data_IF_901129269541
#
_entry.id   IF_901129269541
#
_cell.length_a   1.000
_cell.length_b   1.000
_cell.length_c   1.000
_cell.angle_alpha   90.00
_cell.angle_beta   90.00
_cell.angle_gamma   90.00
#
_symmetry.space_group_name_H-M   'P 1'
#
loop_
_entity.id
_entity.type
_entity.pdbx_description
1 polymer ?
#
# COMPACT_ATOMS: atom_id res chain seq x y z
N UNK A 1 11.41 -5.84 -0.65
CA UNK A 1 9.98 -6.35 -1.28
C UNK A 1 10.03 -7.69 -1.66
N UNK A 2 8.62 -8.37 -1.65
CA UNK A 2 8.49 -9.93 -1.63
C UNK A 2 8.91 -10.28 -3.21
N UNK A 3 7.98 -9.68 -4.64
CA UNK A 3 8.04 -9.93 -5.87
C UNK A 3 9.47 -9.09 -6.84
N UNK A 4 9.96 -8.03 -5.97
CA UNK A 4 11.52 -8.04 -6.78
C UNK A 4 11.90 -8.82 -6.28
N UNK A 5 12.45 -10.01 -5.28
CA UNK A 5 13.23 -10.97 -4.78
C UNK A 5 12.76 -12.34 -5.58
N UNK A 6 11.46 -12.24 -5.16
CA UNK A 6 11.10 -13.65 -5.78
C UNK A 6 10.67 -14.00 -7.04
N UNK A 7 10.64 -12.98 -8.22
CA UNK A 7 10.13 -12.78 -9.54
C UNK A 7 11.29 -11.90 -10.00
N UNK A 8 12.16 -11.04 -9.61
CA UNK A 8 13.16 -10.41 -9.97
C UNK A 8 12.62 -9.07 -11.14
N UNK A 9 11.47 -8.70 -10.58
CA UNK A 9 11.07 -7.80 -11.01
C UNK A 9 11.66 -6.15 -10.91
N UNK A 10 12.58 -5.66 -11.18
CA UNK A 10 13.28 -4.53 -10.84
C UNK A 10 12.48 -3.36 -11.43
N UNK A 11 11.38 -3.16 -11.73
CA UNK A 11 10.18 -2.62 -12.06
C UNK A 11 9.53 -1.83 -10.85
N UNK A 12 9.56 -2.76 -9.61
CA UNK A 12 9.08 -2.97 -7.73
C UNK A 12 10.37 -1.84 -7.35
N UNK A 13 9.83 -0.57 -6.48
CA UNK A 13 10.31 0.04 -5.58
C UNK A 13 9.54 0.49 -4.34
N UNK A 14 9.88 0.45 -3.41
CA UNK A 14 9.11 0.60 -1.99
C UNK A 14 9.20 2.60 -2.00
N UNK A 15 7.85 2.83 -1.79
CA UNK A 15 7.40 4.12 -1.24
C UNK A 15 6.85 4.25 0.52
N UNK A 16 8.10 4.43 0.88
CA UNK A 16 7.96 4.46 2.57
C UNK A 16 6.90 5.88 2.89
N UNK A 17 5.87 5.35 3.62
CA UNK A 17 4.78 5.95 4.50
C UNK A 17 4.76 5.66 5.99
N UNK A 18 5.30 6.49 6.93
CA UNK A 18 5.14 7.20 8.01
C UNK A 18 2.93 7.41 8.09
N UNK A 19 2.95 6.37 9.28
CA UNK A 19 1.32 7.33 9.64
C UNK A 19 1.54 6.93 11.07
N UNK A 20 0.87 7.86 12.02
CA UNK A 20 0.02 7.36 13.64
C UNK A 20 -1.21 7.65 13.56
N UNK A 21 -1.19 6.81 14.39
CA UNK A 21 -2.95 6.96 15.03
C UNK A 21 -3.50 7.70 16.60
N UNK A 22 -4.30 8.45 16.93
CA UNK A 22 -4.48 9.11 17.59
C UNK A 22 -6.48 9.11 18.17
N UNK A 23 -6.34 9.39 19.86
CA UNK A 23 -7.73 9.22 19.94
C UNK A 23 -8.20 10.58 19.48
N UNK A 24 -9.30 10.67 18.56
CA UNK A 24 -10.07 11.97 18.51
C UNK A 24 -11.06 12.10 18.14
N UNK A 25 -12.57 11.19 19.04
CA UNK A 25 -14.11 10.40 18.37
C UNK A 25 -14.58 11.28 17.79
N UNK A 26 -14.50 12.48 17.98
CA UNK A 26 -14.89 14.41 17.35
C UNK A 26 -14.61 14.36 16.10
N UNK A 27 -13.46 13.60 15.40
CA UNK A 27 -13.33 13.59 13.92
C UNK A 27 -14.03 12.61 13.08
N UNK A 28 -14.74 12.88 12.49
CA UNK A 28 -16.43 12.02 11.57
C UNK A 28 -16.04 12.08 10.38
N UNK A 29 -15.55 13.13 9.88
CA UNK A 29 -14.74 13.29 8.53
C UNK A 29 -13.52 13.28 7.77
N UNK A 30 -13.19 12.75 6.79
CA UNK A 30 -11.80 12.50 6.02
C UNK A 30 -11.37 14.27 5.77
N UNK A 31 -10.02 14.24 5.72
CA UNK A 31 -9.57 15.55 5.23
C UNK A 31 -8.11 14.70 4.61
N UNK A 32 -8.32 15.82 2.84
CA UNK A 32 -6.90 15.56 2.18
C UNK A 32 -5.88 16.41 1.78
N UNK A 33 -5.06 16.81 2.26
CA UNK A 33 -4.38 18.26 0.96
C UNK A 33 -2.93 17.45 0.06
N UNK A 34 -3.05 17.35 -0.59
CA UNK A 34 -1.84 17.07 -1.79
C UNK A 34 -0.38 17.96 -1.26
N UNK A 35 -0.76 19.33 -1.23
CA UNK A 35 0.29 20.34 -0.83
C UNK A 35 1.27 19.87 -0.04
N UNK A 36 0.93 19.85 1.40
CA UNK A 36 1.49 19.40 2.66
C UNK A 36 1.58 17.97 3.07
N UNK A 37 1.60 16.71 1.68
CA UNK A 37 1.20 16.01 1.93
C UNK A 37 0.38 15.25 3.57
N UNK A 38 -0.86 15.82 3.58
CA UNK A 38 -1.22 15.68 4.81
C UNK A 38 -2.80 14.87 4.71
N UNK A 39 -3.00 13.96 5.03
CA UNK A 39 -4.59 13.38 5.43
C UNK A 39 -5.02 13.21 6.80
N UNK A 40 -6.24 12.83 7.13
CA UNK A 40 -7.20 12.29 8.19
C UNK A 40 -7.92 11.93 8.45
N UNK A 41 -7.90 10.39 8.63
CA UNK A 41 -8.89 9.87 8.55
C UNK A 41 -9.74 8.87 9.71
N UNK A 42 -10.85 9.32 9.64
CA UNK A 42 -11.39 8.54 11.43
C UNK A 42 -11.37 7.15 10.42
N UNK A 43 -11.01 6.35 11.56
CA UNK A 43 -11.62 4.66 11.81
C UNK A 43 -12.30 4.64 12.52
N UNK A 44 -13.30 3.31 12.77
CA UNK A 44 -13.78 3.00 14.28
C UNK A 44 -13.43 3.23 15.38
N UNK A 45 -12.42 3.11 15.84
CA UNK A 45 -12.04 3.41 17.28
C UNK A 45 -10.89 4.51 17.38
N UNK A 46 -10.02 4.84 16.03
CA UNK A 46 -9.07 6.36 16.66
C UNK A 46 -8.86 6.42 15.04
N UNK A 47 -8.25 7.81 14.67
CA UNK A 47 -8.43 8.38 13.47
C UNK A 47 -6.24 8.43 13.37
N UNK A 48 -6.52 8.31 11.92
CA UNK A 48 -5.07 7.71 11.22
C UNK A 48 -4.73 9.16 11.01
N UNK A 49 -3.48 9.77 11.56
CA UNK A 49 -2.83 11.30 10.72
C UNK A 49 -1.84 10.31 9.74
N UNK A 50 -1.36 11.40 8.17
CA UNK A 50 -0.48 10.83 7.48
C UNK A 50 -0.11 12.44 6.89
N UNK A 51 0.60 12.37 5.79
CA UNK A 51 1.64 10.91 5.75
C UNK A 51 2.78 11.31 5.01
N UNK A 52 3.76 10.74 4.57
CA UNK A 52 4.67 10.95 3.93
C UNK A 52 4.88 9.48 2.07
N UNK A 53 5.46 10.27 1.70
CA UNK A 53 5.42 9.66 0.59
C UNK A 53 7.65 9.41 0.16
N UNK A 54 8.16 8.76 0.66
CA UNK A 54 9.56 8.85 0.42
C UNK A 54 9.42 7.49 -0.33
N UNK A 55 10.18 7.76 -1.89
CA UNK A 55 10.33 6.95 -2.44
C UNK A 55 11.82 6.51 -2.75
N UNK A 56 12.15 5.08 -2.61
CA UNK A 56 12.96 4.30 -2.61
C UNK A 56 13.31 3.97 -1.54
N UNK A 57 13.07 4.74 -0.20
CA UNK A 57 13.20 4.47 1.09
C UNK A 57 12.53 3.40 2.00
N UNK A 58 13.61 2.33 1.99
CA UNK A 58 13.48 0.83 2.84
C UNK A 58 13.83 0.83 4.10
N UNK A 59 13.88 2.01 4.60
CA UNK A 59 13.82 1.77 6.53
C UNK A 59 12.48 1.88 6.47
N UNK A 60 12.19 0.64 7.96
CA UNK A 60 11.36 0.58 8.31
C UNK A 60 11.24 1.13 10.04
N UNK A 61 12.21 1.89 10.32
CA UNK A 61 11.86 2.50 11.49
C UNK A 61 11.29 3.73 11.70
N UNK A 62 10.77 3.49 12.80
CA UNK A 62 9.50 5.22 12.89
C UNK A 62 10.82 6.38 13.18
N UNK A 63 10.51 7.54 12.43
CA UNK A 63 11.23 8.36 12.56
C UNK A 63 10.23 9.63 13.64
N UNK A 64 10.78 10.32 15.02
CA UNK A 64 10.02 11.18 15.50
C UNK A 64 10.10 12.67 14.84
N UNK A 65 11.06 12.99 13.76
CA UNK A 65 10.83 14.21 13.29
C UNK A 65 9.59 14.04 12.42
N UNK A 66 9.81 13.13 11.99
CA UNK A 66 8.35 12.46 11.10
C UNK A 66 7.12 12.36 11.36
N UNK A 67 7.00 12.12 13.02
CA UNK A 67 5.72 12.08 13.73
C UNK A 67 5.17 13.69 13.77
N UNK A 68 6.14 14.47 14.18
CA UNK A 68 5.82 15.56 14.52
C UNK A 68 5.57 16.53 13.61
N UNK A 69 6.34 16.44 12.25
CA UNK A 69 5.82 16.93 11.08
C UNK A 69 4.46 16.55 10.66
N UNK A 70 4.05 15.65 10.36
CA UNK A 70 2.91 15.33 10.32
C UNK A 70 1.86 15.80 11.12
N UNK A 71 1.79 16.02 12.44
CA UNK A 71 0.65 15.92 13.02
C UNK A 71 0.84 17.76 13.37
N UNK A 72 2.11 18.35 12.85
CA UNK A 72 1.73 20.03 12.69
C UNK A 72 0.95 19.87 11.33
N UNK A 73 1.10 19.21 10.09
CA UNK A 73 0.47 19.54 8.78
C UNK A 73 -1.06 18.87 9.00
N UNK A 74 -1.29 17.81 9.66
CA UNK A 74 -2.79 17.62 9.98
C UNK A 74 -3.12 18.76 11.41
N UNK A 75 -2.68 19.33 11.82
CA UNK A 75 -3.51 20.41 12.59
C UNK A 75 -3.64 21.16 11.63
N UNK A 76 -3.13 22.12 10.92
CA UNK A 76 -3.55 23.13 9.88
C UNK A 76 -4.89 22.60 8.94
N UNK A 77 -4.87 21.23 8.74
CA UNK A 77 -6.81 20.97 8.61
C UNK A 77 -7.64 20.95 9.71
N UNK A 78 -7.07 20.36 10.80
CA UNK A 78 -8.23 19.54 11.84
C UNK A 78 -7.60 20.55 13.20
N UNK A 79 -7.93 21.94 13.37
CA UNK A 79 -6.67 21.85 14.69
C UNK A 79 -7.23 21.47 16.22
N UNK A 80 -8.06 20.53 16.05
CA UNK A 80 -8.61 20.11 17.31
C UNK A 80 -7.58 18.74 17.49
N UNK A 81 -6.89 18.24 16.45
CA UNK A 81 -6.00 17.35 16.61
C UNK A 81 -4.80 17.30 17.74
N UNK A 82 -4.81 18.83 17.91
CA UNK A 82 -3.35 19.28 18.11
C UNK A 82 -3.44 18.71 20.11
N UNK A 83 -4.89 18.62 20.83
CA UNK A 83 -5.20 17.87 21.63
C UNK A 83 -4.88 16.46 21.56
N UNK A 84 -4.96 15.84 20.54
CA UNK A 84 -5.93 14.14 20.70
C UNK A 84 -4.34 13.84 21.04
N UNK A 85 -4.94 12.75 21.95
CA UNK A 85 -4.08 11.48 22.31
C UNK A 85 -3.20 10.57 21.06
N UNK A 86 -2.11 10.36 21.53
CA UNK A 86 -1.19 9.51 20.43
C UNK A 86 -1.55 8.19 21.05
N UNK A 87 -1.48 7.19 20.09
CA UNK A 87 -1.90 5.79 20.33
C UNK A 87 -0.53 5.23 20.13
N UNK A 88 -0.48 5.21 18.93
CA UNK A 88 0.88 4.23 18.42
C UNK A 88 0.77 4.95 17.00
N UNK A 89 2.38 4.65 16.38
CA UNK A 89 2.82 4.64 14.93
C UNK A 89 3.77 3.59 14.15
N UNK A 90 3.58 3.97 12.50
CA UNK A 90 4.48 2.87 12.15
C UNK A 90 4.49 3.15 10.81
N UNK A 91 5.53 2.15 10.39
CA UNK A 91 5.99 2.75 8.96
C UNK A 91 5.92 1.67 7.86
N UNK A 92 5.16 1.93 6.75
CA UNK A 92 5.27 1.02 5.57
C UNK A 92 5.49 1.16 4.47
N UNK A 93 5.54 0.07 3.85
CA UNK A 93 6.37 0.23 2.69
C UNK A 93 5.29 0.09 1.14
N UNK A 94 4.78 1.39 0.91
CA UNK A 94 3.84 0.88 -0.66
C UNK A 94 4.75 0.08 -1.75
N UNK A 95 3.88 -1.05 -2.23
CA UNK A 95 4.52 -1.97 -3.28
C UNK A 95 4.43 -1.16 -4.61
N UNK A 96 4.97 -0.22 -5.07
CA UNK A 96 5.33 0.85 -6.48
C UNK A 96 5.85 0.02 -7.37
N UNK A 97 5.18 0.11 -8.47
CA UNK A 97 5.07 0.05 -9.56
C UNK A 97 4.49 1.05 -10.88
N UNK A 98 5.41 1.02 -11.91
CA UNK A 98 4.50 2.20 -12.57
C UNK A 98 3.61 2.00 -13.55
N UNK A 99 2.74 0.51 -13.45
CA UNK A 99 1.40 -0.16 -13.93
C UNK A 99 1.64 -1.41 -13.27
N UNK A 100 0.42 -1.58 -12.12
CA UNK A 100 0.38 -3.15 -11.47
C UNK A 100 0.34 -4.42 -11.95
N UNK A 101 1.29 -5.03 -11.90
CA UNK A 101 1.46 -6.66 -12.90
C UNK A 101 -0.01 -7.32 -12.76
N UNK A 102 -0.77 -7.61 -13.24
CA UNK A 102 -1.62 -8.37 -13.18
C UNK A 102 -1.51 -9.84 -14.59
N UNK A 103 -1.52 -10.18 -14.41
CA UNK A 103 -1.03 -11.26 -15.79
C UNK A 103 -1.13 -12.70 -15.36
N UNK A 104 -0.88 -13.63 -16.46
CA UNK A 104 -1.08 -15.00 -16.31
C UNK A 104 0.17 -15.46 -17.01
N UNK A 105 1.23 -16.73 -16.83
CA UNK A 105 2.29 -16.87 -17.06
C UNK A 105 3.00 -18.56 -16.61
N UNK A 106 3.39 -19.17 -17.37
CA UNK A 106 4.06 -20.29 -16.75
C UNK A 106 5.78 -20.44 -16.80
N UNK A 107 5.67 -20.08 -15.39
CA UNK A 107 6.88 -20.05 -14.78
C UNK A 107 7.54 -21.67 -14.82
N UNK A 108 9.16 -21.18 -14.52
CA UNK A 108 9.48 -22.42 -14.14
C UNK A 108 10.49 -21.92 -12.91
N UNK A 109 9.57 -23.26 -12.14
CA UNK A 109 9.87 -23.05 -10.06
C UNK A 109 10.59 -24.82 -10.15
N UNK A 110 11.76 -24.45 -9.32
CA UNK A 110 12.64 -25.78 -8.94
C UNK A 110 12.53 -26.85 -10.41
N UNK A 111 12.76 -26.22 -11.86
CA UNK A 111 13.11 -26.97 -12.74
C UNK A 111 11.29 -27.52 -13.31
N UNK A 112 10.26 -27.05 -12.63
CA UNK A 112 8.90 -27.50 -13.25
C UNK A 112 8.30 -26.55 -13.44
N UNK A 113 7.23 -26.62 -14.65
CA UNK A 113 6.54 -25.62 -15.43
C UNK A 113 5.32 -25.78 -14.84
N UNK A 114 5.11 -24.42 -14.17
CA UNK A 114 4.27 -24.24 -13.23
C UNK A 114 2.67 -22.40 -13.62
N UNK A 115 1.98 -23.08 -13.96
CA UNK A 115 0.67 -21.73 -14.03
C UNK A 115 0.64 -20.66 -12.27
N UNK A 116 1.04 -19.68 -13.04
CA UNK A 116 1.83 -18.21 -12.09
C UNK A 116 0.48 -17.38 -12.45
N UNK A 117 -0.25 -16.76 -11.82
CA UNK A 117 -0.90 -15.35 -11.79
C UNK A 117 -0.27 -14.54 -11.28
N UNK A 118 0.13 -13.51 -11.58
CA UNK A 118 0.74 -12.39 -10.95
C UNK A 118 -0.16 -11.25 -10.47
N UNK A 119 -0.09 -10.65 -9.11
CA UNK A 119 -1.11 -9.56 -8.93
C UNK A 119 -0.66 -8.67 -7.79
N UNK A 120 0.63 -7.69 -7.99
CA UNK A 120 0.81 -6.87 -7.55
C UNK A 120 1.64 -5.54 -7.89
N UNK A 121 1.90 -4.93 -7.38
CA UNK A 121 2.82 -3.39 -7.68
C UNK A 121 1.54 -2.29 -7.57
N UNK A 122 0.67 -2.12 -6.93
CA UNK A 122 -0.57 -1.60 -6.44
C UNK A 122 0.17 -0.17 -5.88
N UNK A 123 0.80 0.05 -5.33
CA UNK A 123 1.52 1.45 -4.72
C UNK A 123 0.37 1.76 -3.55
N UNK A 124 -0.24 2.72 -3.30
CA UNK A 124 -0.72 3.95 -2.61
C UNK A 124 -2.35 3.18 -2.89
N UNK A 125 -2.31 2.50 -4.08
CA UNK A 125 -3.99 2.37 -4.45
C UNK A 125 -4.42 0.90 -4.06
N UNK A 126 -3.83 0.01 -3.50
CA UNK A 126 -4.00 -1.06 -3.33
C UNK A 126 -5.39 -1.58 -2.61
N UNK A 127 -5.84 -0.86 -1.66
CA UNK A 127 -7.09 -1.63 -1.30
C UNK A 127 -8.15 -0.51 -2.18
N UNK A 128 -8.12 0.58 -2.62
CA UNK A 128 -8.87 0.77 -3.84
C UNK A 128 -9.06 -0.05 -4.56
N UNK A 129 -8.18 -0.55 -5.58
CA UNK A 129 -7.90 -1.57 -6.72
C UNK A 129 -8.02 -2.89 -6.43
N UNK A 130 -8.20 -3.18 -4.71
CA UNK A 130 -8.16 -4.80 -4.59
C UNK A 130 -9.82 -5.30 -5.06
N UNK A 131 -10.34 -4.91 -5.37
CA UNK A 131 -11.54 -5.92 -5.73
C UNK A 131 -11.53 -6.10 -7.17
N UNK A 132 -11.41 -5.51 -7.71
CA UNK A 132 -11.01 -5.42 -9.94
C UNK A 132 -9.69 -5.91 -10.17
N UNK A 133 -9.22 -5.72 -9.10
CA UNK A 133 -7.75 -6.90 -9.60
C UNK A 133 -8.25 -7.83 -8.90
N UNK A 134 -8.30 -8.63 -7.71
CA UNK A 134 -8.45 -9.92 -7.15
C UNK A 134 -9.81 -10.91 -8.56
N UNK A 135 -10.64 -9.74 -8.72
CA UNK A 135 -12.06 -10.17 -10.37
C UNK A 135 -10.81 -10.53 -11.31
N UNK A 136 -10.35 -9.85 -11.99
CA UNK A 136 -9.25 -9.63 -13.17
C UNK A 136 -8.08 -11.22 -13.11
N UNK A 137 -7.52 -10.89 -11.42
CA UNK A 137 -6.48 -12.06 -11.76
C UNK A 137 -7.32 -13.42 -11.09
N UNK A 138 -8.77 -13.55 -10.76
CA UNK A 138 -9.61 -14.63 -10.53
C UNK A 138 -9.48 -15.48 -12.43
N UNK A 139 -10.15 -14.31 -13.20
CA UNK A 139 -10.73 -14.55 -14.51
C UNK A 139 -9.32 -15.02 -15.30
N UNK A 140 -8.07 -14.91 -14.94
CA UNK A 140 -7.00 -14.90 -15.37
C UNK A 140 -6.42 -16.55 -15.33
N UNK A 141 -6.43 -16.70 -13.85
CA UNK A 141 -6.51 -18.30 -13.74
C UNK A 141 -7.83 -19.19 -14.06
N UNK A 142 -8.91 -18.75 -14.26
CA UNK A 142 -9.67 -19.37 -14.94
C UNK A 142 -9.56 -19.86 -16.43
N UNK A 143 -9.22 -19.15 -16.81
CA UNK A 143 -8.53 -19.10 -18.39
C UNK A 143 -7.14 -19.96 -18.44
N UNK A 144 -6.24 -19.77 -17.60
CA UNK A 144 -5.43 -20.68 -17.40
C UNK A 144 -5.70 -22.41 -17.13
N UNK A 145 -6.68 -22.30 -16.55
CA UNK A 145 -6.72 -23.96 -15.92
C UNK A 145 -7.92 -24.19 -17.53
N UNK A 146 -8.89 -23.79 -17.74
CA UNK A 146 -9.39 -24.24 -18.79
C UNK A 146 -8.31 -24.26 -20.97
N UNK A 147 -7.29 -23.54 -20.24
CA UNK A 147 -6.43 -23.70 -21.68
C UNK A 147 -6.13 -25.31 -21.38
N UNK A 148 -6.18 -26.26 -21.96
CA UNK A 148 -5.92 -27.34 -21.54
C UNK A 148 -4.86 -27.93 -22.68
N UNK A 149 -4.16 -27.74 -21.74
CA UNK A 149 -2.40 -28.79 -22.51
C UNK A 149 -2.19 -29.50 -23.44
N UNK A 150 -2.90 -29.47 -24.53
CA UNK A 150 -2.68 -30.52 -25.80
C UNK A 150 -1.56 -31.77 -25.47
N UNK A 151 -1.44 -32.77 -24.35
CA UNK A 151 -0.57 -33.68 -24.68
C UNK A 151 -0.11 -33.40 -26.01
N UNK A 152 1.17 -33.20 -25.91
CA UNK A 152 2.38 -33.36 -27.47
C UNK A 152 2.47 -35.01 -26.55
#
# INVERSE_FOLDING_TARGET
MGSRELVGDARMYPIRGQVFRVKAPWVKHFYYDTQNVAYVIPGADNVTLGGTMLVDDEDTVVRVETRDEILKNCCTLVPSLAKAEFQWDWVGQRPARPTPRIEAQIERINGKAQKVVHNYGHGAAGITLSWGSAVHATNLLKALLNSTTAKL
#
